data_IF_065463071221
#
_entry.id   IF_065463071221
#
_cell.length_a   1.000
_cell.length_b   1.000
_cell.length_c   1.000
_cell.angle_alpha   90.00
_cell.angle_beta   90.00
_cell.angle_gamma   90.00
#
_symmetry.space_group_name_H-M   'P 1'
#
loop_
_entity.id
_entity.type
_entity.pdbx_description
1 polymer ?
#
# COMPACT_ATOMS: atom_id res chain seq x y z
N UNK A 1 -20.29 3.90 -12.46
CA UNK A 1 -19.46 5.20 -12.48
C UNK A 1 -18.06 5.06 -11.80
N UNK A 2 -16.96 6.07 -12.27
CA UNK A 2 -15.80 6.53 -11.72
C UNK A 2 -16.25 7.07 -9.86
N UNK A 3 -15.15 6.70 -8.54
CA UNK A 3 -15.68 6.95 -7.58
C UNK A 3 -15.41 8.47 -7.50
N UNK A 4 -16.94 9.14 -6.95
CA UNK A 4 -17.10 10.35 -6.59
C UNK A 4 -15.80 11.12 -5.86
N UNK A 5 -15.64 12.48 -5.69
CA UNK A 5 -14.82 13.93 -5.11
C UNK A 5 -15.52 13.68 -3.49
N UNK A 6 -16.77 13.31 -3.44
CA UNK A 6 -17.30 13.20 -2.35
C UNK A 6 -16.66 12.02 -1.62
N UNK A 7 -16.64 10.66 -1.95
CA UNK A 7 -16.00 9.48 -1.31
C UNK A 7 -14.39 9.83 -1.19
N UNK A 8 -13.69 10.01 -2.35
CA UNK A 8 -12.34 10.15 -2.44
C UNK A 8 -12.15 11.34 -1.45
N UNK A 9 -12.88 12.78 -1.01
CA UNK A 9 -12.58 13.51 0.45
C UNK A 9 -12.81 12.66 1.37
N UNK A 10 -14.08 11.88 2.27
CA UNK A 10 -14.19 11.17 3.12
C UNK A 10 -13.54 10.40 3.45
N UNK A 11 -12.91 9.15 2.22
CA UNK A 11 -11.85 8.55 2.55
C UNK A 11 -10.30 9.13 2.76
N UNK A 12 -9.66 10.15 2.76
CA UNK A 12 -9.08 10.67 3.35
C UNK A 12 -8.81 11.45 4.40
N UNK A 13 -10.47 11.78 4.33
CA UNK A 13 -10.71 12.38 6.02
C UNK A 13 -10.57 11.38 6.88
N UNK A 14 -10.99 10.20 6.76
CA UNK A 14 -11.11 8.69 7.72
C UNK A 14 -9.34 8.34 7.50
N UNK A 15 -8.61 8.53 6.85
CA UNK A 15 -7.28 8.03 6.60
C UNK A 15 -6.47 8.78 8.21
N UNK A 16 -6.94 10.48 7.81
CA UNK A 16 -6.33 11.35 8.74
C UNK A 16 -6.98 11.20 10.37
N UNK A 17 -7.87 10.69 10.17
CA UNK A 17 -8.49 10.67 11.32
C UNK A 17 -7.79 9.46 11.84
N UNK A 18 -7.70 8.08 11.27
CA UNK A 18 -7.04 6.74 11.80
C UNK A 18 -5.42 7.05 12.56
N UNK A 19 -5.26 8.05 11.39
CA UNK A 19 -3.49 8.18 11.92
C UNK A 19 -3.43 8.82 13.04
N UNK A 20 -4.28 9.61 13.59
CA UNK A 20 -4.58 10.12 14.60
C UNK A 20 -4.91 9.19 16.32
N UNK A 21 -5.97 8.77 15.55
CA UNK A 21 -7.15 8.05 16.95
C UNK A 21 -6.50 6.44 16.94
N UNK A 22 -6.08 5.93 16.02
CA UNK A 22 -6.17 4.66 15.84
C UNK A 22 -4.64 3.33 16.32
N UNK A 23 -4.09 4.67 16.86
CA UNK A 23 -2.62 3.98 17.92
C UNK A 23 -2.45 2.90 18.62
N UNK A 24 -3.97 3.12 19.19
CA UNK A 24 -4.91 1.97 20.37
C UNK A 24 -5.75 0.71 19.74
N UNK A 25 -5.46 0.85 18.58
CA UNK A 25 -6.29 -0.41 17.91
C UNK A 25 -4.80 -1.37 17.63
N UNK A 26 -5.33 -3.04 18.03
CA UNK A 26 -5.22 -4.25 17.19
C UNK A 26 -4.46 -4.10 15.89
N UNK A 27 -3.03 -4.49 15.18
CA UNK A 27 -3.13 -4.33 13.92
C UNK A 27 -3.13 -2.76 13.75
N UNK A 28 -3.28 -1.80 14.62
CA UNK A 28 -3.16 -0.82 13.79
C UNK A 28 -1.98 0.02 12.69
N UNK A 29 -0.64 -0.79 12.85
CA UNK A 29 -0.17 -0.74 11.14
C UNK A 29 -0.35 -1.50 10.45
N UNK A 30 -1.19 -2.37 10.31
CA UNK A 30 -1.33 -3.33 9.20
C UNK A 30 -2.76 -2.25 8.73
N UNK A 31 -4.02 -1.88 9.64
CA UNK A 31 -4.80 -1.15 8.88
C UNK A 31 -4.36 -0.06 8.34
N UNK A 32 -3.83 1.03 9.13
CA UNK A 32 -2.99 2.02 8.29
C UNK A 32 -2.53 1.85 7.11
N UNK A 33 -1.83 0.65 7.14
CA UNK A 33 -0.98 0.70 5.23
C UNK A 33 -1.94 -0.10 4.51
N UNK A 34 -3.06 -1.06 5.04
CA UNK A 34 -4.23 -1.24 4.25
C UNK A 34 -5.22 0.05 3.74
N UNK A 35 -5.47 0.60 4.30
CA UNK A 35 -6.19 1.99 4.19
C UNK A 35 -5.34 2.82 3.14
N UNK A 36 -3.96 3.06 3.34
CA UNK A 36 -3.09 3.68 2.61
C UNK A 36 -3.15 2.86 1.10
N UNK A 37 -3.07 1.69 1.27
CA UNK A 37 -3.34 1.10 -0.48
C UNK A 37 -4.41 1.20 -1.18
N UNK A 38 -5.56 1.07 -0.06
CA UNK A 38 -6.87 1.42 -0.63
C UNK A 38 -6.93 2.98 -1.83
N UNK A 39 -6.70 3.89 -0.79
CA UNK A 39 -6.67 5.63 -1.24
C UNK A 39 -5.24 5.55 -2.29
N UNK A 40 -4.27 4.88 -2.20
CA UNK A 40 -3.20 5.57 -3.43
C UNK A 40 -3.22 4.31 -4.40
N UNK A 41 -4.44 3.40 -4.55
CA UNK A 41 -4.30 2.66 -5.74
C UNK A 41 -4.99 3.37 -6.92
N UNK A 42 -4.69 4.59 -8.12
CA UNK A 42 -5.50 5.53 -8.90
C UNK A 42 -5.87 4.44 -9.73
N UNK A 43 -5.39 3.12 -10.45
CA UNK A 43 -5.71 2.37 -11.62
C UNK A 43 -6.86 1.28 -10.96
N UNK A 44 -6.85 0.99 -9.76
CA UNK A 44 -7.70 0.02 -8.97
C UNK A 44 -9.28 1.07 -8.81
N UNK A 45 -8.94 1.96 -8.25
CA UNK A 45 -9.56 3.01 -8.26
C UNK A 45 -11.03 3.61 -9.28
N UNK A 46 -10.41 3.45 -10.50
CA UNK A 46 -10.73 3.88 -12.00
C UNK A 46 -11.75 2.54 -11.70
N UNK A 47 -11.83 1.45 -10.95
CA UNK A 47 -12.68 0.51 -11.61
C UNK A 47 -13.99 0.52 -10.29
N UNK A 48 -13.99 1.06 -9.55
CA UNK A 48 -14.76 1.12 -8.54
C UNK A 48 -15.98 2.02 -7.81
N UNK A 49 -16.91 1.63 -8.17
CA UNK A 49 -17.74 2.93 -7.88
C UNK A 49 -17.70 3.27 -5.71
N UNK A 50 -18.60 4.25 -5.54
CA UNK A 50 -18.48 4.68 -4.45
C UNK A 50 -19.26 3.61 -3.50
N UNK A 51 -20.50 2.61 -3.88
CA UNK A 51 -21.12 1.77 -3.62
C UNK A 51 -20.03 0.31 -3.30
N UNK A 52 -18.93 0.45 -3.76
CA UNK A 52 -17.85 -1.10 -3.72
C UNK A 52 -16.93 -0.27 -2.27
N UNK A 53 -16.80 0.80 -2.36
CA UNK A 53 -15.67 1.21 -1.44
C UNK A 53 -17.27 1.16 0.21
N UNK A 54 -18.00 1.72 -0.12
CA UNK A 54 -18.41 1.65 0.81
C UNK A 54 -18.92 0.00 1.77
N UNK A 55 -19.10 -0.52 0.37
CA UNK A 55 -19.45 -2.22 1.12
C UNK A 55 -18.15 -2.50 1.91
N UNK A 56 -16.81 -2.45 0.68
CA UNK A 56 -15.39 -3.04 1.25
C UNK A 56 -15.40 -2.30 3.00
N UNK A 57 -15.47 -1.03 3.35
CA UNK A 57 -15.37 -0.21 4.68
C UNK A 57 -16.19 -1.20 5.48
N UNK A 58 -17.95 -0.75 5.21
CA UNK A 58 -18.58 -2.04 6.13
C UNK A 58 -18.58 -3.63 6.35
N UNK A 59 -17.31 -4.25 4.77
CA UNK A 59 -17.36 -5.69 5.80
C UNK A 59 -16.33 -5.55 6.58
N UNK A 60 -14.82 -4.84 6.20
CA UNK A 60 -13.77 -4.49 6.71
C UNK A 60 -14.35 -4.20 8.80
N UNK A 61 -14.99 -2.99 8.51
CA UNK A 61 -15.10 -2.59 9.93
C UNK A 61 -16.15 -3.58 10.95
N UNK A 62 -17.21 -4.52 9.88
CA UNK A 62 -17.52 -6.10 10.35
C UNK A 62 -17.12 -6.95 11.11
N UNK A 63 -15.73 -7.27 10.27
CA UNK A 63 -14.67 -8.66 10.38
C UNK A 63 -14.23 -7.96 11.17
N UNK A 64 -13.51 -6.80 12.06
CA UNK A 64 -12.80 -7.11 12.67
C UNK A 64 -12.92 -6.36 14.80
N UNK A 65 -12.91 -7.48 15.03
CA UNK A 65 -13.38 -7.54 16.40
C UNK A 65 -12.63 -6.14 17.39
N UNK A 66 -11.21 -6.04 16.93
CA UNK A 66 -10.15 -5.74 18.23
C UNK A 66 -9.55 -4.24 17.62
N UNK A 67 -10.63 -3.24 16.96
CA UNK A 67 -10.17 -2.42 16.35
C UNK A 67 -11.31 -1.03 16.24
N UNK A 68 -11.69 -0.55 17.62
CA UNK A 68 -12.90 -0.01 18.24
C UNK A 68 -12.43 1.60 17.45
N UNK A 69 -11.20 2.17 17.11
CA UNK A 69 -10.94 2.93 16.96
C UNK A 69 -11.18 3.25 14.89
N UNK A 70 -10.94 1.85 14.56
CA UNK A 70 -11.01 1.76 12.34
C UNK A 70 -12.46 1.47 12.63
N UNK A 71 -13.39 1.11 13.63
CA UNK A 71 -15.13 0.73 12.95
C UNK A 71 -15.51 2.71 13.11
N UNK A 72 -14.84 3.18 14.35
CA UNK A 72 -15.74 4.67 14.63
C UNK A 72 -15.04 5.77 13.39
N UNK A 73 -14.03 5.51 12.45
CA UNK A 73 -13.13 6.01 11.64
C UNK A 73 -14.22 5.52 10.27
N UNK A 74 -14.43 4.15 10.25
CA UNK A 74 -15.38 3.84 9.37
C UNK A 74 -17.01 4.15 9.22
N UNK A 75 -17.34 4.73 10.66
CA UNK A 75 -18.89 5.12 10.67
C UNK A 75 -18.31 6.68 10.21
N UNK A 76 -17.69 7.49 10.80
CA UNK A 76 -17.78 8.83 10.84
C UNK A 76 -17.42 9.23 8.63
N UNK A 77 -16.79 7.93 8.78
CA UNK A 77 -16.40 7.97 6.96
C UNK A 77 -17.85 8.01 6.12
N UNK A 78 -18.88 6.98 6.66
CA UNK A 78 -20.19 6.93 5.68
C UNK A 78 -20.91 8.00 6.11
N UNK A 79 -21.13 8.46 7.63
CA UNK A 79 -22.00 10.15 7.99
C UNK A 79 -21.50 10.77 6.97
N UNK A 80 -19.83 11.16 6.69
CA UNK A 80 -19.30 12.70 6.05
C UNK A 80 -19.66 12.15 4.56
N UNK A 81 -19.59 11.20 4.14
CA UNK A 81 -20.00 10.51 2.63
C UNK A 81 -21.53 10.87 2.31
N UNK A 82 -22.74 10.42 3.39
CA UNK A 82 -23.92 10.82 2.65
C UNK A 82 -23.73 12.37 3.08
N UNK A 83 -23.35 12.85 3.82
CA UNK A 83 -23.47 14.22 4.30
C UNK A 83 -22.99 15.05 2.95
N UNK A 84 -21.98 15.07 2.33
CA UNK A 84 -21.52 15.31 1.12
C UNK A 84 -22.31 14.51 0.00
N UNK A 85 -22.71 13.75 0.15
CA UNK A 85 -23.50 13.73 -1.23
C UNK A 85 -24.76 13.35 -1.45
N UNK A 86 -25.70 13.82 0.16
CA UNK A 86 -26.85 14.52 0.17
C UNK A 86 -26.61 16.53 -0.32
N UNK A 87 -25.66 16.53 0.08
CA UNK A 87 -25.43 18.07 -0.86
C UNK A 87 -25.24 18.02 -2.14
N UNK A 88 -25.93 18.81 -2.97
CA UNK A 88 -25.61 18.45 -4.69
C UNK A 88 -24.41 18.85 -5.10
N UNK A 89 -23.05 19.51 -3.89
CA UNK A 89 -22.16 19.94 -4.48
C UNK A 89 -20.86 18.72 -4.84
N UNK A 90 -21.54 17.46 -4.98
CA UNK A 90 -20.79 16.95 -4.74
C UNK A 90 -19.96 15.93 -6.14
N UNK A 91 -20.69 16.77 -6.85
CA UNK A 91 -19.37 16.21 -8.53
C UNK A 91 -18.52 17.49 -8.94
N UNK A 92 -18.13 18.83 -8.05
CA UNK A 92 -17.35 19.86 -8.13
C UNK A 92 -16.76 20.25 -7.41
N UNK A 93 -15.39 20.72 -7.85
CA UNK A 93 -14.63 21.39 -6.93
C UNK A 93 -15.03 23.28 -6.13
N UNK A 94 -14.85 23.36 -5.51
CA UNK A 94 -15.05 25.13 -5.26
C UNK A 94 -14.77 25.79 -6.32
N UNK A 95 -14.52 24.91 -7.55
CA UNK A 95 -14.08 26.02 -8.64
C UNK A 95 -15.68 25.80 -9.70
N UNK A 96 -16.87 24.70 -9.23
CA UNK A 96 -17.42 24.01 -10.17
C UNK A 96 -17.03 23.42 -10.95
N UNK A 97 -15.97 22.57 -11.49
CA UNK A 97 -14.83 21.97 -12.46
C UNK A 97 -15.09 20.26 -11.67
N UNK A 98 -15.36 19.73 -12.44
CA UNK A 98 -14.93 18.13 -12.40
C UNK A 98 -13.69 17.69 -12.10
N UNK A 99 -13.47 17.36 -10.70
CA UNK A 99 -11.89 16.84 -10.35
C UNK A 99 -11.55 15.78 -11.00
N UNK A 100 -10.63 15.09 -11.54
CA UNK A 100 -10.45 13.89 -12.23
C UNK A 100 -9.62 13.70 -10.60
N UNK A 101 -9.61 11.90 -10.09
CA UNK A 101 -8.74 11.44 -9.59
C UNK A 101 -7.73 11.52 -9.39
N UNK A 102 -7.01 11.88 -10.81
CA UNK A 102 -5.47 11.94 -11.26
C UNK A 102 -5.06 13.68 -10.66
N UNK A 103 -5.62 14.20 -10.41
CA UNK A 103 -5.30 16.15 -10.22
C UNK A 103 -5.37 15.85 -8.41
N UNK A 104 -6.56 15.31 -8.04
CA UNK A 104 -6.77 15.53 -6.25
C UNK A 104 -5.20 14.88 -5.70
N UNK A 105 -4.72 13.91 -6.20
CA UNK A 105 -3.04 13.50 -5.39
C UNK A 105 -2.00 14.04 -5.97
N UNK A 106 -2.47 14.72 -6.89
CA UNK A 106 -0.74 15.81 -7.31
C UNK A 106 -0.22 16.83 -6.42
N UNK A 107 -1.61 16.92 -5.91
CA UNK A 107 -0.70 18.09 -5.00
C UNK A 107 -0.04 18.01 -3.78
N UNK A 108 -0.02 16.84 -2.86
CA UNK A 108 0.37 16.04 -2.00
C UNK A 108 1.79 15.78 -1.96
N UNK A 109 2.59 15.77 -3.08
CA UNK A 109 3.80 15.23 -3.51
C UNK A 109 4.56 16.22 -3.19
N UNK A 110 4.49 16.99 -2.46
CA UNK A 110 5.25 18.05 -1.71
C UNK A 110 5.82 18.15 -0.36
N UNK A 111 4.78 16.72 0.32
CA UNK A 111 5.37 16.27 1.80
C UNK A 111 5.25 14.87 1.83
N UNK A 112 6.48 14.43 1.39
CA UNK A 112 7.62 13.34 1.88
C UNK A 112 8.61 13.84 2.75
N UNK A 113 8.29 13.21 3.94
CA UNK A 113 9.49 13.16 4.72
C UNK A 113 11.07 12.71 4.06
N UNK A 114 11.98 13.29 4.26
CA UNK A 114 13.01 12.56 2.94
C UNK A 114 13.23 10.89 3.64
N UNK A 115 13.25 10.15 2.46
CA UNK A 115 13.45 8.80 3.06
C UNK A 115 14.66 8.43 3.39
N UNK A 116 14.66 8.56 4.97
CA UNK A 116 16.00 7.68 5.40
C UNK A 116 16.11 6.66 5.28
N UNK A 117 17.05 5.47 4.56
CA UNK A 117 16.54 4.22 4.03
C UNK A 117 16.81 3.57 4.95
N UNK A 118 16.15 2.24 5.57
CA UNK A 118 16.47 1.70 6.78
C UNK A 118 17.16 1.25 6.49
N UNK A 119 18.26 0.22 7.37
CA UNK A 119 19.21 -0.52 6.89
C UNK A 119 18.61 -1.52 5.83
N UNK A 120 17.63 -2.18 6.42
CA UNK A 120 17.24 -3.46 5.32
C UNK A 120 16.91 -3.04 3.98
N UNK A 121 16.50 -1.43 3.84
CA UNK A 121 16.41 -0.94 2.66
C UNK A 121 17.57 -1.12 1.95
N UNK A 122 18.52 -0.55 2.63
CA UNK A 122 20.19 -0.83 2.12
C UNK A 122 20.61 -1.88 1.74
N UNK A 123 20.27 -3.37 2.58
CA UNK A 123 20.67 -4.12 2.23
C UNK A 123 20.06 -4.94 0.94
N UNK A 124 18.37 -4.72 0.97
CA UNK A 124 17.92 -5.34 -0.40
C UNK A 124 18.42 -4.33 -1.62
N UNK A 125 18.66 -3.09 -1.60
CA UNK A 125 19.20 -2.23 -2.90
C UNK A 125 20.27 -3.18 -3.39
N UNK A 126 21.87 -3.32 -2.29
CA UNK A 126 22.84 -4.12 -2.46
C UNK A 126 22.26 -5.45 -3.25
N UNK A 127 21.59 -6.24 -2.74
CA UNK A 127 21.45 -7.43 -3.22
C UNK A 127 20.76 -7.38 -4.81
N UNK A 128 19.82 -6.46 -4.72
CA UNK A 128 19.33 -6.06 -6.28
C UNK A 128 20.45 -5.70 -7.55
N UNK A 129 20.85 -5.32 -6.66
CA UNK A 129 22.11 -4.40 -7.60
C UNK A 129 23.59 -4.96 -7.99
N UNK A 130 23.82 -6.13 -7.13
CA UNK A 130 24.35 -7.30 -7.35
C UNK A 130 23.81 -8.41 -8.18
N UNK A 131 22.60 -8.92 -8.02
CA UNK A 131 21.76 -9.67 -9.10
C UNK A 131 21.89 -9.27 -10.21
N UNK A 132 21.55 -7.58 -10.26
CA UNK A 132 21.03 -7.13 -11.94
C UNK A 132 23.34 -7.11 -12.30
N UNK A 133 23.79 -6.98 -11.78
CA UNK A 133 24.89 -6.99 -12.53
C UNK A 133 25.05 -8.17 -12.85
N UNK A 134 25.26 -9.28 -12.16
CA UNK A 134 25.34 -11.02 -12.37
C UNK A 134 24.25 -11.14 -13.84
N UNK A 135 23.75 -10.61 -13.73
CA UNK A 135 22.60 -10.72 -14.92
C UNK A 135 23.13 -10.14 -16.36
N UNK A 136 23.99 -8.77 -15.94
CA UNK A 136 24.64 -7.76 -16.99
C UNK A 136 26.04 -8.58 -17.71
N UNK A 137 26.70 -9.50 -16.24
CA UNK A 137 27.73 -10.00 -16.93
C UNK A 137 27.97 -11.68 -17.08
N UNK A 138 26.91 -11.93 -17.70
CA UNK A 138 26.13 -13.37 -18.29
C UNK A 138 27.46 -13.31 -19.84
N UNK A 139 28.60 -13.22 -19.71
CA UNK A 139 29.49 -13.51 -20.72
C UNK A 139 30.98 -13.09 -20.67
N UNK A 140 31.97 -14.09 -19.80
CA UNK A 140 32.87 -14.58 -19.98
C UNK A 140 33.47 -15.68 -19.10
N UNK A 141 34.06 -16.57 -18.81
CA UNK A 141 34.61 -17.42 -17.80
C UNK A 141 33.96 -18.72 -17.10
N UNK A 142 33.96 -19.85 -17.90
CA UNK A 142 33.91 -20.91 -18.03
C UNK A 142 34.46 -21.69 -16.51
N UNK A 143 34.13 -22.01 -15.37
CA UNK A 143 35.25 -22.84 -14.34
C UNK A 143 35.38 -24.16 -15.35
N UNK A 144 36.64 -23.78 -15.41
CA UNK A 144 37.50 -25.51 -15.44
C UNK A 144 37.09 -26.34 -14.81
N UNK A 145 36.42 -27.25 -14.88
CA UNK A 145 36.54 -28.67 -13.57
C UNK A 145 37.88 -29.06 -14.07
N UNK A 146 38.70 -29.26 -12.54
CA UNK A 146 39.85 -30.36 -12.94
C UNK A 146 38.93 -31.87 -12.15
N UNK A 147 38.84 -33.51 -12.81
CA UNK A 147 38.06 -34.28 -12.14
C UNK A 147 38.68 -34.77 -11.12
N UNK A 148 38.01 -35.07 -10.12
CA UNK A 148 38.05 -35.57 -9.17
C UNK A 148 37.82 -37.21 -9.49
N UNK A 149 38.71 -38.24 -9.01
CA UNK A 149 39.00 -39.45 -9.29
C UNK A 149 40.26 -39.91 -8.47
N UNK A 150 40.11 -40.58 -7.48
CA UNK A 150 39.39 -41.74 -7.35
C UNK A 150 39.64 -42.28 -5.66
N UNK A 151 38.75 -42.02 -4.66
CA UNK A 151 38.64 -42.92 -3.35
C UNK A 151 38.62 -44.55 -3.86
N UNK A 152 39.83 -45.15 -3.36
CA UNK A 152 39.81 -46.55 -2.95
C UNK A 152 40.20 -46.80 -1.60
N UNK A 153 38.93 -47.47 -1.00
CA UNK A 153 39.13 -48.08 0.33
C UNK A 153 40.10 -49.31 0.43
N UNK A 154 40.59 -49.47 1.71
CA UNK A 154 40.98 -50.70 2.01
C UNK A 154 42.56 -50.57 2.85
N UNK A 155 42.21 -51.19 4.13
CA UNK A 155 42.12 -51.96 4.82
C UNK A 155 42.75 -52.09 6.09
N UNK A 156 43.01 -52.36 7.37
CA UNK A 156 42.99 -52.40 8.71
C UNK A 156 44.14 -53.60 8.67
N UNK A 157 44.51 -53.23 10.09
CA UNK A 157 45.61 -54.38 10.87
C UNK A 157 47.53 -54.05 10.56
N UNK A 158 48.03 -54.16 11.12
CA UNK A 158 48.26 -54.19 12.43
C UNK A 158 49.38 -53.70 13.24
#
# INVERSE_FOLDING_TARGET
MPISYACLTSLKTMLQNYKKTGSSDTHYQDLLALLHKICRSPHKLKVYADSDMLLLMLNSASQIGYAPQFKACVEAFLVDYQTRTNALESFVDDKGKPVSSDDFWKEENQWLPPEIPSALTLELKAVIAERERRLRGGGEGAPKTQPVNKVEFGLNMK
#
